data_IF_052164056771
#
_entry.id   IF_052164056771
#
_cell.length_a   1.000
_cell.length_b   1.000
_cell.length_c   1.000
_cell.angle_alpha   90.00
_cell.angle_beta   90.00
_cell.angle_gamma   90.00
#
_symmetry.space_group_name_H-M   'P 1'
#
loop_
_entity.id
_entity.type
_entity.pdbx_description
1 polymer ?
#
# COMPACT_ATOMS: atom_id res chain seq x y z
N UNK A 1 -4.04 -11.03 28.86
CA UNK A 1 -3.52 -11.66 27.91
C UNK A 1 -3.52 -10.37 26.81
N UNK A 2 -1.93 -9.79 26.39
CA UNK A 2 -1.94 -8.72 25.51
C UNK A 2 -2.69 -9.35 23.73
N UNK A 3 -2.89 -8.10 22.87
CA UNK A 3 -2.87 -8.63 21.54
C UNK A 3 -1.82 -9.36 21.24
N UNK A 4 -0.37 -9.11 21.65
CA UNK A 4 0.40 -9.98 20.89
C UNK A 4 0.58 -11.39 21.69
N UNK A 5 0.39 -11.30 22.85
CA UNK A 5 0.21 -13.08 23.16
C UNK A 5 -0.94 -14.01 22.35
N UNK A 6 -1.94 -13.12 21.98
CA UNK A 6 -2.97 -13.76 20.89
C UNK A 6 -2.63 -13.94 19.24
N UNK A 7 -1.91 -12.79 18.90
CA UNK A 7 -1.02 -13.13 17.49
C UNK A 7 -0.31 -14.57 17.75
N UNK A 8 0.58 -14.46 19.13
CA UNK A 8 1.17 -15.97 19.03
C UNK A 8 1.03 -16.94 19.12
N UNK A 9 -0.65 -17.47 19.65
CA UNK A 9 -1.24 -18.51 19.81
C UNK A 9 -1.97 -18.59 18.38
N UNK A 10 -2.51 -17.01 17.82
CA UNK A 10 -2.95 -17.81 16.29
C UNK A 10 -1.56 -18.13 15.32
N UNK A 11 -0.66 -17.77 15.68
CA UNK A 11 0.67 -18.21 14.72
C UNK A 11 1.14 -19.73 15.17
N UNK A 12 0.82 -20.10 16.49
CA UNK A 12 1.40 -21.84 16.53
C UNK A 12 0.33 -22.53 15.93
N UNK A 13 -1.27 -22.00 15.79
CA UNK A 13 -1.62 -22.66 14.64
C UNK A 13 -1.61 -22.87 13.45
N UNK A 14 -1.71 -21.49 12.74
CA UNK A 14 -1.23 -21.41 11.43
C UNK A 14 -0.05 -22.48 11.00
N UNK A 15 1.24 -22.10 12.04
CA UNK A 15 2.40 -22.83 11.67
C UNK A 15 1.86 -24.76 11.42
N UNK A 16 1.35 -24.83 12.47
CA UNK A 16 0.39 -26.37 12.02
C UNK A 16 0.12 -27.02 10.54
N UNK A 17 -0.43 -25.86 9.67
CA UNK A 17 -0.60 -25.97 8.59
C UNK A 17 0.57 -25.62 7.08
N UNK A 18 1.60 -25.38 7.99
CA UNK A 18 2.45 -24.39 7.19
C UNK A 18 3.34 -25.62 5.73
N UNK A 19 3.07 -25.19 4.63
CA UNK A 19 3.45 -25.93 3.77
C UNK A 19 4.53 -25.11 2.55
N UNK A 20 4.86 -24.37 3.06
CA UNK A 20 5.10 -23.19 1.78
C UNK A 20 7.03 -22.40 1.76
N UNK A 21 7.38 -22.91 3.06
CA UNK A 21 8.64 -22.84 3.19
C UNK A 21 9.98 -22.95 2.24
N UNK A 22 9.66 -23.55 0.73
CA UNK A 22 10.30 -23.57 -0.64
C UNK A 22 9.76 -22.74 -1.58
N UNK A 23 9.07 -21.46 -0.77
CA UNK A 23 8.79 -20.41 -2.09
C UNK A 23 10.10 -19.69 -2.45
N UNK A 24 10.02 -19.05 -3.63
CA UNK A 24 11.74 -18.70 -4.16
C UNK A 24 11.37 -17.18 -3.49
N UNK A 25 12.00 -16.34 -3.37
CA UNK A 25 12.17 -14.87 -2.82
C UNK A 25 11.93 -13.85 -4.31
N UNK A 26 11.70 -14.32 -5.46
CA UNK A 26 11.25 -12.99 -6.32
C UNK A 26 9.78 -13.45 -6.65
N UNK A 27 8.60 -12.49 -6.46
CA UNK A 27 7.19 -12.65 -6.39
C UNK A 27 7.25 -13.56 -7.88
N UNK A 28 6.65 -14.39 -7.89
CA UNK A 28 5.85 -15.11 -8.78
C UNK A 28 5.09 -14.88 -10.17
N UNK A 29 4.46 -13.65 -10.12
CA UNK A 29 3.68 -13.22 -10.90
C UNK A 29 4.36 -11.79 -11.67
N UNK A 30 5.61 -11.19 -10.74
CA UNK A 30 6.12 -10.17 -11.07
C UNK A 30 5.45 -8.68 -10.44
N UNK A 31 4.04 -9.06 -9.62
CA UNK A 31 3.42 -7.72 -9.39
C UNK A 31 4.03 -7.03 -7.99
N UNK A 32 4.36 -5.80 -8.03
CA UNK A 32 3.99 -4.76 -6.32
C UNK A 32 2.83 -4.18 -6.51
N UNK A 33 2.21 -4.61 -5.64
CA UNK A 33 1.27 -3.93 -5.21
C UNK A 33 1.01 -3.17 -3.92
N UNK A 34 0.83 -1.51 -3.83
CA UNK A 34 1.16 -0.57 -3.31
C UNK A 34 -0.73 -0.27 -2.56
N UNK A 35 -1.06 -0.40 -1.42
CA UNK A 35 -2.47 0.16 -1.08
C UNK A 35 -2.37 0.54 0.22
N UNK A 36 -3.49 1.07 0.81
CA UNK A 36 -3.33 1.93 2.48
C UNK A 36 -3.16 0.30 3.39
N UNK A 37 -2.86 0.86 4.56
CA UNK A 37 -2.71 0.06 5.69
C UNK A 37 -4.21 -0.27 6.46
N UNK A 38 -5.08 0.21 5.88
CA UNK A 38 -6.47 -0.12 6.19
C UNK A 38 -6.62 -1.41 6.54
N UNK A 39 -7.42 -1.59 8.32
CA UNK A 39 -7.16 -2.26 8.97
C UNK A 39 -8.78 -3.36 8.17
N UNK A 40 -9.23 -2.63 7.04
CA UNK A 40 -10.79 -3.77 6.43
C UNK A 40 -10.21 -4.38 4.74
N UNK A 41 -9.13 -3.92 4.85
CA UNK A 41 -8.32 -4.45 3.52
C UNK A 41 -7.41 -5.61 4.28
N UNK A 42 -7.79 -6.90 3.80
CA UNK A 42 -6.82 -7.62 3.87
C UNK A 42 -6.52 -8.35 2.18
N UNK A 43 -4.54 -7.85 2.19
CA UNK A 43 -4.53 -8.00 0.64
C UNK A 43 -5.00 -8.88 -0.19
N UNK A 44 -4.04 -10.15 0.56
CA UNK A 44 -4.58 -11.46 -0.11
C UNK A 44 -5.60 -11.79 -0.48
N UNK A 45 -6.79 -11.51 0.27
CA UNK A 45 -8.31 -12.13 -0.05
C UNK A 45 -8.64 -11.21 -0.73
N UNK A 46 -8.53 -9.73 -0.61
CA UNK A 46 -8.94 -8.91 -1.63
C UNK A 46 -8.76 -8.50 -3.32
N UNK A 47 -7.57 -9.14 -3.26
CA UNK A 47 -6.43 -9.10 -4.90
C UNK A 47 -6.31 -10.11 -5.26
N UNK A 48 -7.62 -11.27 -4.91
CA UNK A 48 -7.00 -12.70 -4.81
C UNK A 48 -5.19 -13.11 -5.16
N UNK A 49 -4.68 -13.04 -3.92
CA UNK A 49 -3.28 -14.01 -3.76
C UNK A 49 -2.97 -14.36 -3.12
N UNK A 50 -2.03 -15.64 -3.50
CA UNK A 50 -1.28 -16.58 -2.47
C UNK A 50 -0.05 -16.24 -2.12
N UNK A 51 0.58 -17.00 -1.30
CA UNK A 51 1.76 -16.62 -1.00
C UNK A 51 2.95 -17.09 -1.79
N UNK A 52 3.82 -16.05 -2.30
CA UNK A 52 4.80 -15.34 -2.91
C UNK A 52 4.58 -15.23 -4.45
N UNK A 53 3.13 -14.34 -4.65
CA UNK A 53 2.78 -13.91 -6.07
C UNK A 53 2.93 -12.88 -6.15
N UNK A 54 2.97 -11.79 -5.35
CA UNK A 54 3.00 -10.42 -5.07
C UNK A 54 3.57 -9.84 -4.13
N UNK A 55 4.67 -8.84 -3.96
CA UNK A 55 5.07 -7.82 -3.21
C UNK A 55 3.60 -7.07 -2.27
N UNK A 56 3.61 -6.68 -1.09
CA UNK A 56 2.17 -5.87 -1.13
C UNK A 56 3.12 -5.12 -0.31
N UNK A 57 3.44 -3.57 -0.29
CA UNK A 57 3.82 -2.64 0.34
C UNK A 57 2.42 -1.97 0.88
N UNK A 58 2.49 -1.23 2.16
CA UNK A 58 1.66 -0.65 2.87
C UNK A 58 1.62 0.69 3.89
N UNK A 59 1.07 2.28 3.51
CA UNK A 59 1.43 2.61 4.14
C UNK A 59 -0.27 3.74 4.50
N UNK A 60 0.21 4.83 4.70
CA UNK A 60 -1.50 5.35 5.22
C UNK A 60 -1.61 6.05 3.88
N UNK A 61 -2.77 5.80 3.39
CA UNK A 61 -3.32 5.97 2.56
C UNK A 61 -2.90 5.42 1.09
N UNK A 62 -1.83 4.65 1.07
CA UNK A 62 -1.46 3.70 -0.33
C UNK A 62 -0.21 4.90 -1.14
N UNK A 63 0.29 5.75 -0.48
CA UNK A 63 1.01 6.64 -1.11
C UNK A 63 2.66 6.19 -1.92
N UNK A 64 2.23 6.12 -3.13
CA UNK A 64 3.73 5.67 -3.77
C UNK A 64 5.39 6.84 -3.51
N UNK A 65 4.93 7.67 -3.17
CA UNK A 65 5.91 8.72 -2.97
C UNK A 65 6.79 7.87 -1.70
N UNK A 66 6.03 7.21 -1.00
CA UNK A 66 7.16 6.47 0.63
C UNK A 66 7.18 5.51 -0.07
N UNK A 67 6.37 4.78 -0.96
CA UNK A 67 7.01 3.59 -0.97
C UNK A 67 8.06 3.25 -2.64
N UNK A 68 8.09 4.32 -3.01
CA UNK A 68 8.78 4.21 -3.58
C UNK A 68 10.47 3.36 -3.46
N UNK A 69 10.97 3.38 -2.50
CA UNK A 69 12.30 3.23 -2.32
C UNK A 69 11.94 1.45 -2.20
N UNK A 70 11.07 0.80 -1.66
CA UNK A 70 10.37 -0.25 -1.72
C UNK A 70 10.33 -1.02 -3.26
N UNK A 71 9.59 -0.33 -3.98
CA UNK A 71 9.78 0.03 -5.52
C UNK A 71 10.43 -0.36 -6.67
N UNK A 72 11.45 0.12 -5.89
CA UNK A 72 12.59 0.04 -6.51
C UNK A 72 13.53 -1.29 -6.01
N UNK A 73 13.47 -1.76 -5.21
CA UNK A 73 13.91 -2.40 -4.38
C UNK A 73 13.21 -4.03 -4.95
N UNK A 74 11.99 -4.20 -4.98
CA UNK A 74 11.07 -5.09 -5.82
C UNK A 74 11.53 -5.25 -6.94
N UNK A 75 11.84 -4.65 -8.45
CA UNK A 75 12.04 -4.12 -9.43
C UNK A 75 13.25 -4.81 -10.02
N UNK A 76 14.21 -4.20 -9.41
CA UNK A 76 15.82 -4.05 -9.80
C UNK A 76 16.53 -5.35 -8.99
N UNK A 77 16.26 -5.85 -7.79
CA UNK A 77 16.60 -6.96 -7.03
C UNK A 77 15.73 -8.61 -7.32
N UNK A 78 14.56 -8.01 -7.58
CA UNK A 78 13.15 -9.36 -6.94
C UNK A 78 12.57 -9.03 -8.37
N UNK A 79 12.57 -8.80 -9.41
CA UNK A 79 12.10 -8.71 -10.72
C UNK A 79 11.24 -8.66 -11.05
N UNK A 80 10.02 -7.78 -10.44
CA UNK A 80 8.81 -7.48 -10.69
C UNK A 80 8.63 -6.34 -11.58
N UNK A 81 7.54 -6.59 -12.86
CA UNK A 81 7.37 -5.49 -13.93
C UNK A 81 6.24 -4.81 -14.02
N UNK A 82 5.26 -4.89 -12.50
CA UNK A 82 4.06 -4.53 -13.17
C UNK A 82 3.58 -4.05 -11.51
N UNK A 83 3.46 -2.50 -11.37
CA UNK A 83 2.73 -2.00 -10.24
C UNK A 83 1.30 -1.78 -10.06
N UNK A 84 0.58 -2.07 -9.12
CA UNK A 84 -0.64 -1.63 -9.37
C UNK A 84 -0.78 -0.74 -7.90
N UNK A 85 -1.36 0.12 -7.77
CA UNK A 85 -1.40 1.55 -7.44
C UNK A 85 -3.25 1.28 -6.80
N UNK A 86 -3.26 0.50 -5.51
CA UNK A 86 -4.84 0.10 -4.97
C UNK A 86 -5.06 1.33 -3.88
N UNK A 87 -5.89 2.52 -3.61
CA UNK A 87 -6.30 3.13 -2.66
C UNK A 87 -7.64 2.45 -2.29
N UNK A 88 -8.38 3.42 -1.51
CA UNK A 88 -9.78 3.06 -0.98
C UNK A 88 -10.93 3.95 -0.72
N UNK A 89 -11.77 3.92 -0.66
CA UNK A 89 -13.07 4.85 -0.28
C UNK A 89 -13.27 5.20 1.61
N UNK A 90 -13.56 5.87 2.05
CA UNK A 90 -13.87 5.88 3.38
C UNK A 90 -12.18 6.01 4.04
N UNK A 91 -11.10 6.15 3.35
CA UNK A 91 -9.76 7.10 3.94
C UNK A 91 -9.53 7.46 5.09
N UNK A 92 -9.17 7.54 5.79
CA UNK A 92 -8.54 8.53 6.99
C UNK A 92 -7.74 9.85 6.25
N UNK A 93 -7.13 9.45 5.51
CA UNK A 93 -6.27 10.74 4.77
C UNK A 93 -6.92 11.55 4.01
N UNK A 94 -8.66 11.23 3.73
CA UNK A 94 -8.89 12.33 2.83
C UNK A 94 -9.64 13.16 4.14
N UNK A 95 -9.62 13.37 5.54
CA UNK A 95 -10.43 13.65 6.34
C UNK A 95 -10.11 14.65 6.84
N UNK A 96 -8.17 14.71 6.51
CA UNK A 96 -7.62 15.87 7.59
C UNK A 96 -6.72 16.64 6.60
N UNK A 97 -6.29 17.93 6.87
CA UNK A 97 -5.17 18.33 6.19
C UNK A 97 -4.03 18.10 6.94
N UNK A 98 -2.45 18.70 6.65
CA UNK A 98 -1.19 18.56 7.61
C UNK A 98 -0.88 19.29 8.34
N UNK A 99 -1.86 20.52 8.59
CA UNK A 99 -2.29 21.55 9.81
C UNK A 99 -2.54 20.91 10.59
N UNK A 100 -3.08 19.82 10.35
CA UNK A 100 -4.51 19.79 11.17
C UNK A 100 -3.77 18.87 12.56
N UNK A 101 -3.25 17.83 11.74
CA UNK A 101 -2.12 16.61 12.59
C UNK A 101 -1.06 16.89 12.92
N UNK A 102 -0.69 18.26 13.16
CA UNK A 102 0.35 18.92 13.33
C UNK A 102 -0.42 19.47 14.77
N UNK A 103 -1.32 20.14 14.73
CA UNK A 103 -1.93 21.00 15.82
C UNK A 103 -2.12 19.42 16.75
N UNK A 104 -2.74 18.71 16.15
CA UNK A 104 -2.95 17.38 17.08
C UNK A 104 -2.02 16.95 17.82
N UNK A 105 -0.74 16.85 17.05
CA UNK A 105 0.44 16.29 17.78
C UNK A 105 1.22 17.23 18.61
N UNK A 106 0.89 18.19 18.62
CA UNK A 106 1.50 19.51 19.26
C UNK A 106 0.90 19.74 20.50
N UNK A 107 -0.55 19.80 20.33
CA UNK A 107 -1.49 19.33 21.41
C UNK A 107 -1.21 18.17 22.31
N UNK A 108 -0.85 16.66 21.56
CA UNK A 108 -1.56 15.71 23.18
C UNK A 108 0.18 15.68 23.38
N UNK A 109 0.81 15.84 22.91
CA UNK A 109 1.95 15.28 22.96
C UNK A 109 3.03 16.40 23.18
N UNK A 110 3.07 17.72 23.19
CA UNK A 110 3.71 18.94 23.21
C UNK A 110 5.17 18.92 22.10
N UNK A 111 5.40 17.95 21.14
CA UNK A 111 6.03 18.01 20.10
C UNK A 111 6.09 18.54 19.03
N UNK A 112 6.78 19.29 18.16
CA UNK A 112 6.60 19.44 16.70
C UNK A 112 6.79 18.58 15.39
N UNK A 113 5.80 18.35 14.94
CA UNK A 113 5.63 17.40 13.63
C UNK A 113 5.59 18.32 12.33
N UNK A 114 5.91 19.62 12.15
CA UNK A 114 5.83 20.44 11.15
C UNK A 114 6.76 20.56 10.17
N UNK A 115 7.61 19.36 10.27
CA UNK A 115 8.65 19.19 9.61
C UNK A 115 8.33 17.70 8.43
N UNK A 116 7.06 16.99 9.33
CA UNK A 116 7.03 15.79 8.59
C UNK A 116 5.64 15.86 7.75
N UNK A 117 5.82 15.67 6.10
CA UNK A 117 4.49 15.62 5.36
C UNK A 117 4.33 14.41 5.27
N UNK A 118 2.83 14.83 5.89
CA UNK A 118 1.83 13.52 6.15
C UNK A 118 1.00 12.93 5.23
N UNK A 119 1.25 13.48 3.69
CA UNK A 119 0.79 13.12 2.75
C UNK A 119 -0.51 12.60 2.67
N UNK A 120 -1.65 13.83 2.95
CA UNK A 120 -2.90 13.54 2.86
C UNK A 120 -3.38 14.18 1.44
N UNK A 121 -4.87 14.04 1.00
CA UNK A 121 -4.93 14.16 -0.42
C UNK A 121 -6.79 14.69 -0.12
N UNK A 122 -7.32 15.31 -0.81
CA UNK A 122 -8.80 15.74 -0.62
C UNK A 122 -9.51 15.19 -1.91
N UNK A 123 -9.34 14.34 -2.50
CA UNK A 123 -9.84 13.68 -3.74
C UNK A 123 -8.88 12.26 -3.85
N UNK A 124 -10.07 11.40 -3.96
CA UNK A 124 -9.30 10.21 -3.98
C UNK A 124 -9.07 9.75 -5.17
N UNK A 125 -9.83 9.37 -6.31
CA UNK A 125 -9.15 9.28 -8.02
C UNK A 125 -8.29 9.95 -8.16
N UNK A 126 -8.41 11.43 -8.04
CA UNK A 126 -7.00 11.98 -8.23
C UNK A 126 -5.89 11.90 -7.46
N UNK A 127 -6.01 11.59 -6.32
CA UNK A 127 -4.73 10.92 -6.07
C UNK A 127 -4.01 9.38 -6.34
N UNK A 128 -5.07 8.88 -7.24
CA UNK A 128 -4.84 7.88 -7.41
C UNK A 128 -4.36 7.92 -8.55
N UNK A 129 -4.62 8.90 -9.34
CA UNK A 129 -3.75 9.50 -11.11
C UNK A 129 -2.54 9.96 -11.08
N UNK A 130 -2.09 10.91 -9.65
CA UNK A 130 -1.06 11.31 -9.21
C UNK A 130 -0.24 10.86 -8.53
N UNK A 131 -0.58 9.58 -7.74
CA UNK A 131 0.52 8.58 -7.39
C UNK A 131 1.14 7.81 -8.44
N UNK A 132 0.00 7.45 -9.43
CA UNK A 132 0.42 6.40 -11.08
C UNK A 132 1.32 7.61 -11.58
N UNK A 133 1.11 8.80 -11.73
CA UNK A 133 1.56 9.58 -12.74
C UNK A 133 3.01 10.02 -12.01
N UNK A 134 3.07 10.04 -10.60
CA UNK A 134 4.53 10.06 -10.10
C UNK A 134 5.41 8.72 -10.11
N UNK A 135 4.85 7.68 -10.08
CA UNK A 135 5.49 6.22 -10.67
C UNK A 135 6.28 6.95 -11.58
N UNK A 136 5.26 6.85 -13.16
CA UNK A 136 5.21 7.06 -14.33
C UNK A 136 6.81 7.81 -14.99
N UNK A 137 6.41 8.90 -14.12
CA UNK A 137 7.14 10.27 -14.51
C UNK A 137 8.45 9.91 -13.58
N UNK A 138 8.77 8.82 -12.71
CA UNK A 138 9.89 8.91 -11.65
C UNK A 138 10.95 8.37 -12.41
N UNK A 139 12.23 8.65 -12.79
CA UNK A 139 13.46 7.99 -13.43
C UNK A 139 14.14 6.71 -13.04
N UNK A 140 13.77 6.45 -11.67
CA UNK A 140 14.02 5.24 -10.90
C UNK A 140 13.03 4.13 -11.37
N UNK A 141 12.15 4.26 -11.70
CA UNK A 141 11.07 3.37 -12.17
C UNK A 141 11.19 3.14 -13.91
N UNK A 142 11.56 1.82 -14.38
CA UNK A 142 11.76 1.90 -15.49
C UNK A 142 10.87 1.84 -16.35
N UNK A 143 11.03 2.47 -17.79
CA UNK A 143 9.23 2.78 -18.88
C UNK A 143 8.85 1.85 -19.24
N UNK A 144 9.57 0.39 -18.98
CA UNK A 144 8.68 -0.88 -19.63
C UNK A 144 8.10 -1.63 -18.11
N UNK A 145 8.19 -0.87 -17.16
CA UNK A 145 7.05 -1.34 -15.89
C UNK A 145 5.76 -0.68 -16.30
N UNK A 146 4.97 -1.67 -16.08
CA UNK A 146 3.10 -1.75 -16.10
C UNK A 146 2.67 -0.76 -14.65
N UNK A 147 1.65 0.31 -15.39
CA UNK A 147 1.40 0.78 -13.83
C UNK A 147 -0.04 0.83 -13.98
N UNK A 148 -0.67 0.70 -13.02
CA UNK A 148 -2.24 0.78 -12.78
C UNK A 148 -2.74 1.47 -11.52
N UNK A 149 -3.92 2.07 -11.98
CA UNK A 149 -4.57 2.96 -10.82
C UNK A 149 -5.81 2.17 -10.26
N UNK A 150 -6.15 1.95 -9.31
CA UNK A 150 -7.42 1.28 -9.15
C UNK A 150 -8.32 2.18 -7.17
N UNK A 151 -9.21 2.17 -7.14
CA UNK A 151 -10.14 2.17 -6.34
C UNK A 151 -10.45 1.10 -5.66
N UNK A 152 -10.12 0.71 -4.48
CA UNK A 152 -10.92 -0.50 -3.68
C UNK A 152 -12.18 0.63 -3.00
N UNK A 153 -13.60 -0.34 -3.43
CA UNK A 153 -14.81 0.68 -2.36
C UNK A 153 -14.91 -0.60 -1.40
N UNK A 154 -14.23 -0.13 0.31
CA UNK A 154 -14.95 -0.72 1.16
C UNK A 154 -16.43 -1.02 1.58
N UNK A 155 -17.09 -0.74 1.19
CA UNK A 155 -18.32 -1.14 1.68
C UNK A 155 -18.48 -1.98 0.33
N UNK A 156 -18.52 -2.55 -0.44
CA UNK A 156 -18.75 -3.45 -1.93
C UNK A 156 -17.50 -4.66 -1.92
N UNK A 157 -16.21 -4.33 -1.08
CA UNK A 157 -15.14 -5.13 -1.68
C UNK A 157 -14.83 -5.02 -2.83
N UNK A 158 -15.12 -4.03 -4.32
CA UNK A 158 -14.99 -3.80 -5.29
C UNK A 158 -13.71 -3.70 -5.57
N UNK A 159 -12.80 -3.77 -6.54
CA UNK A 159 -11.70 -2.99 -7.24
C UNK A 159 -12.16 -2.51 -8.15
N UNK A 160 -12.16 -0.70 -8.58
CA UNK A 160 -12.67 -0.21 -9.46
C UNK A 160 -11.52 0.38 -10.60
N UNK A 161 -11.17 0.26 -11.74
CA UNK A 161 -10.16 1.13 -12.07
C UNK A 161 -10.24 2.19 -12.58
N UNK A 162 -9.31 2.97 -12.08
CA UNK A 162 -9.35 4.21 -12.59
C UNK A 162 -8.63 4.69 -14.07
N UNK A 163 -9.32 5.35 -14.80
CA UNK A 163 -8.76 4.84 -16.48
C UNK A 163 -7.23 6.01 -16.06
N UNK A 164 -6.27 6.01 -15.67
CA UNK A 164 -5.15 7.33 -16.57
C UNK A 164 -5.25 7.14 -17.87
N UNK A 165 -5.58 8.45 -18.17
CA UNK A 165 -5.32 8.44 -19.92
C UNK A 165 -3.71 8.22 -20.00
N UNK A 166 -3.52 7.75 -20.89
CA UNK A 166 -2.29 6.99 -21.65
C UNK A 166 -1.47 7.45 -22.03
#
# INVERSE_FOLDING_TARGET
MTIADEIQVANQAYVQSWTKGQLPLPPARKVAIVTCMDARILPASAFGLKEGDAHVIRNAGGRTPEALRSLIISEQLLGTDTIIVAQHTDCGMLTFENEDIHAIIHKNLGADASHIDFLPFPKLEQNVRDDVAFLRNNPLIPKSVNIYGYVFDVATGRLVPIDSEQ
#
